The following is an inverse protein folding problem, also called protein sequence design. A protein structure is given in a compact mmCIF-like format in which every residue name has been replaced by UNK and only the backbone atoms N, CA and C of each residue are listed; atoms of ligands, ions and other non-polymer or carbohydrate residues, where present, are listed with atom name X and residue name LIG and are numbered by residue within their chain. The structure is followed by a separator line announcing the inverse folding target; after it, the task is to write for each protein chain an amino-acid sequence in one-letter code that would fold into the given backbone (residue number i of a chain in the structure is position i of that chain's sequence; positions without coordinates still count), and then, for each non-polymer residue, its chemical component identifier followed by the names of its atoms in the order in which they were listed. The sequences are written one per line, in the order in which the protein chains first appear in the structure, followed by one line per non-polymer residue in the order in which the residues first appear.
data_IF_022890063512
#
_entry.id   IF_022890063512
#
_cell.length_a   1.000
_cell.length_b   1.000
_cell.length_c   1.000
_cell.angle_alpha   90.00
_cell.angle_beta   90.00
_cell.angle_gamma   90.00
#
_symmetry.space_group_name_H-M   'P 1'
#
loop_
_entity.id
_entity.type
_entity.pdbx_description
1 polymer ?
#
# COMPACT_ATOMS: atom_id res chain seq x y z
N UNK A 1 -13.96 -12.12 22.21
CA UNK A 1 -14.26 -11.82 20.57
C UNK A 1 -13.20 -10.59 20.76
N UNK A 2 -12.69 -10.41 19.35
CA UNK A 2 -11.83 -9.50 18.95
C UNK A 2 -11.78 -8.15 18.70
N UNK A 3 -11.58 -7.44 19.60
CA UNK A 3 -12.58 -5.71 19.56
C UNK A 3 -11.77 -5.25 18.44
N UNK A 4 -12.25 -4.12 17.54
CA UNK A 4 -12.09 -3.43 16.79
C UNK A 4 -10.10 -2.55 16.94
N UNK A 5 -10.24 -2.41 18.53
CA UNK A 5 -8.60 -1.77 18.98
C UNK A 5 -7.92 -2.73 18.75
N UNK A 6 -8.14 -4.28 19.12
CA UNK A 6 -7.13 -4.78 19.18
C UNK A 6 -6.55 -5.45 17.17
N UNK A 7 -7.44 -4.83 16.51
CA UNK A 7 -7.05 -5.03 14.90
C UNK A 7 -6.53 -3.92 14.72
N UNK A 8 -6.25 -2.41 15.52
CA UNK A 8 -4.92 -1.63 14.99
C UNK A 8 -3.94 -1.83 15.98
N UNK A 9 -2.49 -2.32 15.13
CA UNK A 9 -1.49 -2.25 15.87
C UNK A 9 -0.73 -0.66 15.37
N UNK A 10 -0.60 0.04 15.95
CA UNK A 10 0.48 1.36 15.56
C UNK A 10 2.02 0.93 15.79
N UNK A 11 2.60 1.33 14.58
CA UNK A 11 3.63 0.89 14.00
C UNK A 11 4.39 1.84 13.15
N UNK A 12 5.92 2.06 13.51
CA UNK A 12 6.67 2.96 13.16
C UNK A 12 5.95 4.89 13.40
N UNK A 13 5.19 5.08 11.91
CA UNK A 13 5.11 6.48 11.53
C UNK A 13 3.33 6.52 11.67
N UNK A 14 2.85 5.58 12.25
CA UNK A 14 1.41 5.74 12.06
C UNK A 14 1.24 6.79 13.57
N UNK A 15 -0.25 7.48 13.10
CA UNK A 15 -0.78 8.15 13.99
C UNK A 15 -0.97 7.98 15.14
N UNK A 16 -0.28 8.70 16.31
CA UNK A 16 -0.22 8.21 18.09
C UNK A 16 -1.33 8.43 18.46
N UNK A 17 -2.34 9.39 17.52
CA UNK A 17 -3.48 9.52 18.33
C UNK A 17 -4.55 8.52 18.46
N UNK A 18 -6.08 8.97 18.26
CA UNK A 18 -7.18 7.90 18.56
C UNK A 18 -7.91 7.17 17.27
N UNK A 19 -8.33 6.08 16.81
CA UNK A 19 -8.17 5.56 15.93
C UNK A 19 -9.32 6.55 14.73
N UNK A 20 -9.05 6.89 13.52
CA UNK A 20 -10.02 7.83 12.69
C UNK A 20 -10.89 6.90 12.17
N UNK A 21 -11.76 7.56 12.09
CA UNK A 21 -13.54 6.71 11.06
C UNK A 21 -13.22 6.08 10.82
N UNK A 22 -11.88 6.44 9.57
CA UNK A 22 -11.86 5.57 8.07
C UNK A 22 -11.29 4.25 8.65
N UNK A 23 -10.04 4.48 10.45
CA UNK A 23 -9.28 3.01 10.29
C UNK A 23 -10.37 1.79 11.19
N UNK A 24 -11.52 2.84 11.99
CA UNK A 24 -12.54 2.14 12.69
C UNK A 24 -13.22 1.64 11.83
N UNK A 25 -14.22 1.80 10.52
CA UNK A 25 -14.43 1.18 9.65
C UNK A 25 -14.02 0.19 9.12
N UNK A 26 -12.86 0.17 9.07
CA UNK A 26 -11.79 -0.47 8.01
C UNK A 26 -11.19 -2.06 9.07
N UNK A 27 -11.44 -1.73 10.37
CA UNK A 27 -10.68 -2.54 11.49
C UNK A 27 -12.25 -3.37 11.55
N UNK A 28 -13.37 -2.59 11.36
CA UNK A 28 -14.56 -3.18 12.23
C UNK A 28 -15.01 -4.82 10.80
N UNK A 29 -15.12 -3.99 9.47
CA UNK A 29 -14.93 -4.73 8.05
C UNK A 29 -13.92 -5.67 8.40
N UNK A 30 -12.78 -5.23 8.93
CA UNK A 30 -12.05 -7.19 8.94
C UNK A 30 -12.37 -8.01 9.73
N UNK A 31 -12.83 -7.79 11.04
CA UNK A 31 -13.65 -8.71 12.04
C UNK A 31 -15.36 -9.01 11.44
N UNK A 32 -15.64 -8.30 10.68
CA UNK A 32 -16.52 -9.09 10.37
C UNK A 32 -16.58 -10.14 9.34
N UNK A 33 -15.39 -10.17 8.22
CA UNK A 33 -14.46 -10.82 7.72
C UNK A 33 -14.17 -12.12 8.34
N UNK A 34 -13.53 -11.83 9.46
CA UNK A 34 -13.04 -12.85 10.09
C UNK A 34 -13.99 -13.84 10.69
N UNK A 35 -15.31 -13.21 11.17
CA UNK A 35 -16.72 -13.93 11.16
C UNK A 35 -17.49 -14.73 10.45
N UNK A 36 -17.89 -13.97 9.07
CA UNK A 36 -18.08 -14.54 7.92
C UNK A 36 -17.21 -15.28 6.98
N UNK A 37 -16.65 -15.30 6.67
CA UNK A 37 -15.32 -15.97 5.88
C UNK A 37 -14.36 -16.89 6.54
N UNK A 38 -15.49 -18.48 6.88
CA UNK A 38 -14.69 -19.28 7.50
C UNK A 38 -13.18 -19.77 6.84
N UNK A 39 -12.76 -19.66 5.46
CA UNK A 39 -11.85 -19.79 5.08
C UNK A 39 -10.46 -18.61 5.45
N UNK A 40 -10.99 -17.65 5.68
CA UNK A 40 -10.14 -16.22 6.20
C UNK A 40 -9.95 -16.22 7.35
N UNK A 41 -10.72 -16.61 8.11
CA UNK A 41 -10.86 -16.67 9.97
C UNK A 41 -9.59 -16.90 10.29
N UNK A 42 -9.02 -18.40 9.89
CA UNK A 42 -7.49 -18.80 10.87
C UNK A 42 -6.16 -17.84 10.04
N UNK A 43 -6.40 -17.31 8.91
CA UNK A 43 -4.97 -16.30 8.36
C UNK A 43 -5.71 -14.76 9.08
N UNK A 44 -6.63 -14.19 9.23
CA UNK A 44 -6.91 -13.22 9.27
C UNK A 44 -6.79 -12.64 10.92
N UNK A 45 -7.41 -13.52 11.59
CA UNK A 45 -6.96 -13.66 13.32
C UNK A 45 -6.09 -13.15 13.68
N UNK A 46 -4.70 -13.35 13.42
CA UNK A 46 -3.38 -12.80 13.77
C UNK A 46 -3.30 -10.85 13.39
N UNK A 47 -3.75 -10.90 12.21
CA UNK A 47 -3.06 -9.89 10.81
C UNK A 47 -3.79 -8.84 12.07
N UNK A 48 -3.19 -7.67 12.22
CA UNK A 48 -3.65 -6.08 12.31
C UNK A 48 -2.88 -5.26 11.24
N UNK A 49 -3.66 -4.24 11.47
CA UNK A 49 -3.52 -3.05 10.74
C UNK A 49 -3.07 -1.85 11.44
N UNK A 50 -1.90 -1.04 10.88
CA UNK A 50 -1.10 0.27 11.45
C UNK A 50 -2.00 0.62 11.30
N UNK A 51 -2.53 1.31 10.14
CA UNK A 51 -3.44 2.64 9.97
C UNK A 51 -4.11 2.30 8.60
N UNK A 52 -4.86 3.31 8.59
CA UNK A 52 -6.48 3.08 7.08
C UNK A 52 -6.26 5.28 6.64
N UNK A 53 -5.95 5.21 5.55
CA UNK A 53 -6.04 6.64 5.14
C UNK A 53 -7.03 6.17 3.55
N UNK A 54 -8.07 7.30 3.88
CA UNK A 54 -8.83 7.70 2.50
C UNK A 54 -8.09 8.32 1.24
N UNK A 55 -7.84 8.04 0.60
CA UNK A 55 -7.25 9.02 -0.95
C UNK A 55 -8.23 9.18 -1.99
N UNK A 56 -8.46 10.64 -2.41
CA UNK A 56 -8.72 11.24 -3.02
C UNK A 56 -8.05 11.00 -5.01
N UNK A 57 -8.49 10.38 -5.46
CA UNK A 57 -8.21 9.72 -6.80
C UNK A 57 -9.07 10.70 -7.90
N UNK A 58 -8.12 10.51 -9.08
CA UNK A 58 -8.62 11.38 -10.23
C UNK A 58 -9.78 10.58 -10.96
N UNK A 59 -10.95 11.24 -11.11
CA UNK A 59 -12.09 11.14 -11.35
C UNK A 59 -13.30 10.86 -10.38
N UNK A 60 -12.43 11.62 -9.37
CA UNK A 60 -13.96 11.68 -8.18
C UNK A 60 -14.35 10.38 -7.59
N UNK A 61 -13.32 9.35 -8.04
CA UNK A 61 -13.39 8.00 -6.97
C UNK A 61 -12.61 8.32 -5.42
N UNK A 62 -12.61 7.13 -4.67
CA UNK A 62 -11.63 7.45 -3.45
C UNK A 62 -11.31 6.08 -3.11
N UNK A 63 -9.53 5.97 -2.90
CA UNK A 63 -9.46 4.81 -2.89
C UNK A 63 -8.53 4.53 -1.28
N UNK A 64 -9.12 3.75 -0.68
CA UNK A 64 -8.45 3.52 0.85
C UNK A 64 -7.47 2.45 0.49
N UNK A 65 -6.22 3.20 1.40
CA UNK A 65 -4.87 2.73 1.76
C UNK A 65 -4.43 2.29 3.08
N UNK A 66 -4.33 0.59 3.09
CA UNK A 66 -4.23 0.02 4.58
C UNK A 66 -2.73 0.13 4.68
N UNK A 67 -2.64 0.19 6.32
CA UNK A 67 -1.14 0.31 6.32
C UNK A 67 -1.12 -0.80 6.73
N UNK A 68 0.09 -2.15 6.36
CA UNK A 68 0.03 -3.24 7.45
C UNK A 68 1.82 -3.22 8.19
N UNK A 69 1.61 -3.62 9.02
CA UNK A 69 2.86 -3.92 9.85
C UNK A 69 3.38 -4.73 9.33
N UNK A 70 5.33 -3.96 8.84
CA UNK A 70 6.09 -5.03 8.15
C UNK A 70 6.35 -6.21 8.15
N UNK A 71 6.17 -6.50 9.67
CA UNK A 71 6.36 -8.11 9.61
C UNK A 71 5.44 -8.81 9.45
N UNK A 72 3.85 -8.55 9.00
CA UNK A 72 3.05 -9.05 8.72
C UNK A 72 2.73 -9.14 7.06
N UNK A 73 3.48 -8.24 6.62
CA UNK A 73 3.33 -8.09 5.25
C UNK A 73 3.29 -9.62 4.42
N UNK A 74 4.22 -10.01 4.40
CA UNK A 74 4.37 -11.55 3.67
C UNK A 74 3.00 -12.19 4.05
N UNK A 75 2.21 -12.15 5.22
CA UNK A 75 1.15 -12.91 5.41
C UNK A 75 -0.02 -12.21 4.66
N UNK A 76 -0.41 -11.39 4.93
CA UNK A 76 -1.26 -10.47 4.33
C UNK A 76 -1.16 -10.87 2.53
N UNK A 77 0.05 -10.82 1.83
CA UNK A 77 -0.02 -11.41 0.58
C UNK A 77 -0.60 -12.57 0.19
N UNK A 78 -0.54 -13.51 1.16
CA UNK A 78 -0.82 -14.61 0.71
C UNK A 78 -2.83 -14.74 0.69
N UNK A 79 -3.35 -13.83 1.27
CA UNK A 79 -4.99 -13.68 1.04
C UNK A 79 -5.29 -12.28 0.49
N UNK A 80 -4.44 -11.12 -0.08
CA UNK A 80 -4.33 -10.19 -0.38
C UNK A 80 -5.49 -10.23 -1.77
N UNK A 81 -5.28 -11.09 -2.32
CA UNK A 81 -6.44 -11.20 -3.81
C UNK A 81 -7.37 -11.84 -3.23
N UNK A 82 -8.41 -12.16 -2.41
CA UNK A 82 -9.21 -12.41 -1.83
C UNK A 82 -9.85 -11.60 -0.58
N UNK A 83 -8.92 -11.07 0.00
CA UNK A 83 -9.24 -9.99 0.94
C UNK A 83 -9.56 -8.65 0.46
N UNK A 84 -8.71 -8.14 -1.22
CA UNK A 84 -8.87 -6.83 -1.43
C UNK A 84 -10.49 -7.24 -2.29
N UNK A 85 -10.64 -8.18 -2.75
CA UNK A 85 -12.20 -8.15 -3.19
C UNK A 85 -13.39 -8.46 -2.34
N UNK A 86 -13.05 -8.94 -1.28
CA UNK A 86 -14.29 -8.69 0.14
C UNK A 86 -14.18 -7.61 0.42
N UNK A 87 -13.34 -6.73 0.66
CA UNK A 87 -13.03 -5.64 1.33
C UNK A 87 -13.66 -4.49 -0.18
N UNK A 88 -13.73 -4.87 -1.06
CA UNK A 88 -14.15 -3.84 -2.25
C UNK A 88 -15.83 -4.24 -2.61
N UNK A 89 -15.92 -5.44 -2.41
CA UNK A 89 -17.51 -5.62 -1.81
C UNK A 89 -18.17 -5.05 -1.10
N UNK A 90 -17.46 -4.46 0.35
CA UNK A 90 -18.14 -3.79 1.51
C UNK A 90 -17.95 -2.18 1.56
N UNK A 91 -17.01 -1.86 0.19
CA UNK A 91 -16.69 -0.68 0.13
C UNK A 91 -17.23 -0.22 -1.29
N UNK A 92 -18.26 0.13 -1.42
CA UNK A 92 -18.61 0.14 -2.54
C UNK A 92 -18.26 1.92 -3.55
N UNK A 93 -17.36 1.30 -4.17
CA UNK A 93 -16.59 2.92 -5.69
C UNK A 93 -15.51 2.51 -4.80
N UNK A 94 -15.04 2.46 -4.10
CA UNK A 94 -13.66 2.28 -3.77
C UNK A 94 -12.12 1.43 -3.82
N UNK A 95 -11.45 1.25 -3.94
CA UNK A 95 -10.47 0.53 -4.43
C UNK A 95 -9.51 0.28 -3.34
N UNK A 96 -9.34 -0.36 -2.77
CA UNK A 96 -8.68 -1.19 -1.67
C UNK A 96 -7.47 -1.14 -1.96
N UNK A 97 -6.24 -0.46 -1.38
CA UNK A 97 -4.78 -1.20 -1.35
C UNK A 97 -3.98 -1.48 -0.16
N UNK A 98 -3.36 -2.04 0.21
CA UNK A 98 -2.17 -2.79 0.82
C UNK A 98 -0.77 -1.99 0.81
N UNK A 99 -0.33 -1.09 1.43
CA UNK A 99 0.86 -0.95 1.43
C UNK A 99 1.85 -1.45 2.99
N UNK A 100 2.89 -1.59 2.92
CA UNK A 100 3.66 -1.90 4.41
C UNK A 100 4.16 -0.27 4.83
N UNK A 101 3.72 -0.34 5.94
CA UNK A 101 3.97 0.45 6.84
C UNK A 101 5.87 0.66 7.10
N UNK A 102 6.39 1.16 6.38
CA UNK A 102 7.96 1.39 6.58
C UNK A 102 8.91 2.93 7.25
N UNK A 103 9.39 2.81 7.47
CA UNK A 103 10.26 4.26 8.52
C UNK A 103 11.43 4.25 7.51
N UNK A 104 11.39 5.84 7.00
CA UNK A 104 11.90 6.75 6.20
C UNK A 104 13.41 7.00 7.12
N UNK A 105 14.68 6.92 7.45
CA UNK A 105 15.56 7.65 8.35
C UNK A 105 16.30 8.58 7.73
N UNK A 106 16.35 9.85 7.90
CA UNK A 106 17.18 10.58 7.58
C UNK A 106 18.79 10.34 6.66
N UNK A 107 19.12 10.97 5.71
CA UNK A 107 20.51 10.90 5.59
C UNK A 107 21.64 11.26 6.56
N UNK A 108 22.43 10.64 6.90
CA UNK A 108 23.02 11.11 7.85
C UNK A 108 24.08 12.12 7.15
N UNK A 109 24.15 13.16 8.12
CA UNK A 109 25.03 14.54 7.94
C UNK A 109 26.13 14.34 8.76
N UNK A 110 26.77 15.08 8.91
CA UNK A 110 28.11 15.98 9.37
C UNK A 110 27.66 15.94 10.98
N UNK A 111 25.99 16.75 10.81
CA UNK A 111 25.79 16.87 12.33
C UNK A 111 25.10 15.84 12.91
N UNK A 112 24.96 14.96 12.10
CA UNK A 112 23.91 13.85 12.84
C UNK A 112 24.94 12.53 13.81
N UNK A 113 25.14 12.63 14.80
CA UNK A 113 26.01 11.76 15.56
C UNK A 113 25.14 10.24 16.35
N UNK A 114 24.70 10.13 14.94
CA UNK A 114 24.00 8.71 14.78
C UNK A 114 25.26 7.32 14.86
N UNK A 115 25.41 6.85 16.01
CA UNK A 115 26.22 5.57 16.41
C UNK A 115 26.22 4.37 15.48
N UNK A 116 25.14 3.98 15.07
CA UNK A 116 24.84 3.10 13.99
C UNK A 116 24.81 3.46 12.49
N UNK A 117 25.16 2.78 12.10
CA UNK A 117 24.35 2.86 10.26
C UNK A 117 23.36 2.51 10.11
N UNK A 118 23.11 3.52 8.47
CA UNK A 118 21.39 3.42 8.10
C UNK A 118 21.22 2.91 7.69
N UNK A 119 20.43 1.86 8.02
CA UNK A 119 20.16 0.07 7.32
C UNK A 119 19.66 0.90 5.40
N UNK A 120 20.15 -0.05 4.41
CA UNK A 120 19.88 0.62 3.09
C UNK A 120 17.92 0.55 3.07
N UNK A 121 17.23 -0.20 3.96
CA UNK A 121 15.95 -0.70 3.81
C UNK A 121 14.98 0.56 3.84
N UNK A 122 15.80 1.11 5.27
CA UNK A 122 15.51 2.63 5.38
C UNK A 122 15.51 3.97 4.79
N UNK A 123 15.86 3.69 3.46
CA UNK A 123 16.49 4.42 2.77
C UNK A 123 15.26 5.09 1.59
N UNK A 124 15.30 6.41 1.53
CA UNK A 124 13.79 7.02 0.94
C UNK A 124 13.88 6.17 -0.39
N UNK A 125 15.03 6.18 -1.04
CA UNK A 125 14.96 5.58 -2.51
C UNK A 125 14.34 4.15 -1.99
N UNK A 126 14.61 3.05 -1.46
CA UNK A 126 14.62 1.92 -1.05
C UNK A 126 12.91 1.53 -0.83
N UNK A 127 12.70 2.91 0.63
CA UNK A 127 11.45 2.63 0.80
C UNK A 127 9.92 2.97 -0.37
N UNK A 128 10.42 3.81 -1.03
CA UNK A 128 9.74 4.52 -2.77
C UNK A 128 9.88 3.29 -3.46
N UNK A 129 10.53 2.29 -3.25
CA UNK A 129 10.33 1.20 -4.71
C UNK A 129 10.26 0.02 -4.41
N UNK A 130 9.92 0.17 -2.64
CA UNK A 130 9.21 -1.41 -1.80
C UNK A 130 7.52 -0.73 -2.12
N UNK A 131 7.35 0.25 -1.98
CA UNK A 131 5.94 1.12 -1.91
C UNK A 131 5.30 0.94 -3.37
N UNK A 132 6.22 0.70 -4.34
CA UNK A 132 5.58 0.80 -6.08
C UNK A 132 4.95 -0.49 -6.21
N UNK A 133 6.28 -1.76 -5.74
CA UNK A 133 5.80 -2.60 -5.48
C UNK A 133 4.55 -3.62 -4.99
N UNK A 134 4.33 -3.07 -3.63
CA UNK A 134 3.16 -3.29 -2.66
C UNK A 134 2.24 -2.63 -3.51
N UNK A 135 2.05 -1.68 -4.10
CA UNK A 135 0.81 -1.06 -4.66
C UNK A 135 0.09 -1.61 -5.92
N UNK A 136 1.18 -2.56 -6.67
CA UNK A 136 1.01 -3.65 -7.81
C UNK A 136 0.52 -4.88 -7.60
N UNK A 137 1.02 -5.30 -6.64
CA UNK A 137 0.48 -6.97 -6.00
C UNK A 137 -0.95 -6.96 -6.22
N UNK A 138 -1.24 -8.24 -6.79
CA UNK A 138 -0.17 -9.30 -7.23
C UNK A 138 0.78 -9.47 -8.25
N UNK A 139 0.19 -8.65 -9.41
CA UNK A 139 1.28 -8.29 -10.22
C UNK A 139 2.77 -7.99 -10.05
N UNK A 140 4.00 -7.93 -10.87
CA UNK A 140 5.05 -8.08 -10.57
C UNK A 140 5.78 -6.87 -11.62
N UNK A 141 6.46 -5.78 -11.40
CA UNK A 141 7.18 -4.61 -12.01
C UNK A 141 7.83 -5.66 -13.11
N UNK A 142 7.83 -5.44 -14.50
CA UNK A 142 8.73 -5.94 -15.42
C UNK A 142 9.74 -5.58 -15.68
N UNK A 143 9.83 -4.36 -15.88
CA UNK A 143 10.48 -2.78 -15.92
C UNK A 143 10.05 -1.34 -15.37
N UNK A 144 11.35 -0.99 -15.35
CA UNK A 144 11.23 0.69 -14.75
C UNK A 144 11.84 1.72 -15.63
N UNK A 145 11.10 2.67 -16.09
CA UNK A 145 12.26 3.99 -16.83
C UNK A 145 11.90 4.63 -16.25
N UNK A 146 12.17 5.90 -16.02
CA UNK A 146 12.24 7.57 -15.87
C UNK A 146 12.53 8.25 -16.60
N UNK A 147 11.57 9.07 -17.60
CA UNK A 147 11.55 10.19 -18.05
C UNK A 147 11.81 11.33 -17.60
N UNK A 148 12.68 12.06 -17.80
CA UNK A 148 13.03 12.92 -17.39
C UNK A 148 12.89 14.39 -18.54
N UNK A 149 11.49 14.98 -18.20
CA UNK A 149 11.53 16.09 -19.77
C UNK A 149 12.30 17.27 -19.52
N UNK A 150 12.45 18.31 -20.46
CA UNK A 150 13.15 19.49 -20.75
C UNK A 150 13.20 20.59 -19.44
N UNK A 151 11.74 20.62 -18.72
CA UNK A 151 11.65 21.29 -17.45
C UNK A 151 12.07 20.97 -16.62
N UNK A 152 12.84 19.52 -16.22
CA UNK A 152 13.66 18.79 -15.37
C UNK A 152 11.93 17.97 -14.52
N UNK A 153 10.47 18.25 -15.40
CA UNK A 153 9.76 16.62 -14.84
C UNK A 153 10.50 15.66 -14.61
N UNK A 154 9.89 14.77 -13.57
CA UNK A 154 10.57 13.45 -13.66
C UNK A 154 8.94 12.66 -13.52
N UNK A 155 9.00 11.73 -14.78
CA UNK A 155 7.84 10.98 -14.79
C UNK A 155 8.37 9.78 -14.53
N UNK A 156 8.25 8.49 -13.80
CA UNK A 156 8.25 6.89 -13.34
C UNK A 156 7.37 6.02 -14.76
N UNK A 157 8.33 5.64 -15.33
CA UNK A 157 6.59 4.63 -15.94
C UNK A 157 7.34 2.94 -15.71
N UNK A 158 6.74 2.43 -15.35
CA UNK A 158 6.63 1.09 -14.39
C UNK A 158 5.78 0.38 -15.71
N UNK A 159 6.30 -0.64 -15.99
CA UNK A 159 5.74 -1.81 -17.06
C UNK A 159 5.49 -2.67 -15.89
N UNK A 160 3.78 -3.41 -16.40
CA UNK A 160 3.40 -4.63 -15.60
C UNK A 160 3.68 -6.03 -16.52
N UNK A 161 2.92 -6.68 -16.18
CA UNK A 161 3.10 -8.31 -17.11
C UNK A 161 1.72 -7.70 -17.70
N UNK A 162 1.48 -8.16 -19.56
CA UNK A 162 0.86 -8.25 -19.79
C UNK A 162 -0.01 -9.43 -19.25
N UNK A 163 -0.18 -10.49 -18.98
CA UNK A 163 -0.90 -11.61 -18.40
C UNK A 163 -2.26 -11.02 -17.48
N UNK A 164 -1.81 -10.01 -16.32
CA UNK A 164 -2.65 -9.46 -15.23
C UNK A 164 -3.38 -8.42 -15.82
N UNK A 165 -3.37 -7.58 -17.13
CA UNK A 165 -4.22 -6.89 -17.96
C UNK A 165 -5.61 -6.54 -17.43
N UNK A 166 -6.04 -7.71 -17.57
CA UNK A 166 -7.97 -8.03 -16.97
C UNK A 166 -8.03 -7.51 -15.85
N UNK A 167 -7.08 -7.81 -15.14
CA UNK A 167 -7.57 -7.92 -13.75
C UNK A 167 -6.95 -7.04 -12.78
N UNK A 168 -6.15 -5.89 -13.40
CA UNK A 168 -5.76 -4.71 -12.27
C UNK A 168 -5.43 -3.47 -13.52
N UNK A 169 -6.15 -3.63 -14.27
CA UNK A 169 -6.27 -2.15 -15.58
C UNK A 169 -7.23 -1.13 -15.03
N UNK A 170 -8.10 -1.34 -14.55
CA UNK A 170 -9.03 -1.12 -13.80
C UNK A 170 -8.92 0.01 -12.39
N UNK A 171 -7.35 -0.49 -11.79
CA UNK A 171 -6.98 0.10 -10.70
C UNK A 171 -5.77 1.42 -11.31
N UNK A 172 -4.85 1.10 -12.10
CA UNK A 172 -4.15 1.92 -12.54
C UNK A 172 -4.00 3.34 -12.06
N UNK A 173 -4.92 4.10 -12.06
CA UNK A 173 -5.02 5.39 -11.98
C UNK A 173 -5.47 5.84 -10.54
N UNK A 174 -5.84 4.55 -9.87
CA UNK A 174 -5.90 4.82 -8.27
C UNK A 174 -4.64 4.92 -7.79
N UNK A 175 -3.43 3.61 -8.23
CA UNK A 175 -2.31 3.39 -7.91
C UNK A 175 -1.09 4.66 -8.44
N UNK A 176 -1.54 5.32 -9.39
CA UNK A 176 -0.64 6.26 -9.95
C UNK A 176 -1.07 7.75 -8.60
N UNK A 177 -2.69 8.10 -8.29
CA UNK A 177 -2.93 8.80 -7.43
C UNK A 177 -2.09 8.78 -5.71
N UNK A 178 -2.62 7.46 -5.48
CA UNK A 178 -1.98 7.08 -4.10
C UNK A 178 -0.46 7.17 -3.71
N UNK A 179 0.37 6.76 -5.22
CA UNK A 179 1.86 7.14 -4.84
C UNK A 179 2.17 8.53 -4.73
N UNK A 180 1.15 9.36 -6.00
CA UNK A 180 1.67 10.77 -5.62
C UNK A 180 1.27 11.24 -4.45
N UNK A 181 0.42 10.89 -3.57
CA UNK A 181 0.26 11.35 -2.22
C UNK A 181 1.23 11.11 -1.61
N UNK A 182 1.40 9.90 -1.59
CA UNK A 182 2.67 8.99 -0.14
C UNK A 182 3.77 9.43 -0.54
N UNK A 183 4.47 9.64 -1.86
CA UNK A 183 5.78 10.02 -2.59
C UNK A 183 5.93 11.45 -2.73
N UNK A 184 4.83 12.14 -3.57
CA UNK A 184 5.08 13.25 -4.39
C UNK A 184 5.63 13.31 -5.50
N UNK A 185 5.89 12.52 -5.99
CA UNK A 185 6.44 11.47 -7.43
C UNK A 185 5.39 10.99 -8.57
N UNK A 186 5.70 11.19 -9.74
CA UNK A 186 4.73 10.80 -10.95
C UNK A 186 4.85 9.36 -10.90
N UNK A 187 3.97 8.86 -11.17
CA UNK A 187 4.06 7.76 -12.16
C UNK A 187 2.87 7.02 -12.56
N UNK A 188 3.46 6.74 -14.05
CA UNK A 188 2.70 6.21 -14.70
C UNK A 188 2.64 4.44 -15.15
N UNK A 189 2.06 4.14 -14.53
CA UNK A 189 1.58 1.95 -14.92
C UNK A 189 1.67 1.75 -16.46
N UNK A 190 1.70 1.18 -16.61
CA UNK A 190 1.42 0.41 -18.06
C UNK A 190 1.53 -0.72 -18.50
N UNK A 191 0.75 -1.77 -18.95
CA UNK A 191 1.04 -2.97 -19.46
C UNK A 191 2.61 -3.41 -20.85
N UNK A 192 3.50 -3.74 -20.18
CA UNK A 192 4.27 -4.34 -21.24
C UNK A 192 4.08 -5.05 -22.71
N UNK A 193 3.44 -4.35 -23.39
CA UNK A 193 3.48 -5.05 -24.61
C UNK A 193 4.58 -5.79 -25.42
N UNK A 194 4.23 -6.99 -25.31
CA UNK A 194 5.67 -7.83 -26.23
C UNK A 194 5.99 -7.45 -27.24
N UNK A 195 7.17 -7.67 -27.09
CA UNK A 195 7.80 -7.25 -28.27
C UNK A 195 8.46 -8.39 -28.83
#
# INVERSE_FOLDING_TARGET
MASVQQKIFRTANAPTGPASEVETVVAQALLDLESNVSELKAELRPLQISCAKEIEVKGGKKAIVIFVPMPQLKAFHKIQQRLTRELEKKFSDRHVVFVGQRRILGKPSRKNRNQQPRPHSRTLTAVHESILEDLVYPSEITGKRTRVATDGSRLIKCFLDSKDATSLEYKLDSFSSVYKKLTGRDVSFMFSSDN
#
